data_IF_482099274610
#
_entry.id   IF_482099274610
#
_cell.length_a   1.000
_cell.length_b   1.000
_cell.length_c   1.000
_cell.angle_alpha   90.00
_cell.angle_beta   90.00
_cell.angle_gamma   90.00
#
_symmetry.space_group_name_H-M   'P 1'
#
loop_
_entity.id
_entity.type
_entity.pdbx_description
1 polymer ?
2 non-polymer ?
3 non-polymer ?
4 water ?
#
# COMPACT_ATOMS: atom_id res chain seq x y z
N UNK A 1 22.90 20.65 14.00
CA UNK A 1 21.52 20.32 13.68
C UNK A 1 21.38 18.87 13.20
N UNK A 2 20.76 18.03 14.02
CA UNK A 2 20.61 16.61 13.65
C UNK A 2 19.54 16.41 12.60
N UNK A 3 19.83 15.51 11.66
CA UNK A 3 18.80 15.06 10.73
C UNK A 3 17.70 14.32 11.46
N UNK A 4 16.47 14.42 10.94
CA UNK A 4 15.35 13.74 11.54
C UNK A 4 15.61 12.24 11.69
N UNK A 5 16.24 11.63 10.68
CA UNK A 5 16.37 10.17 10.65
C UNK A 5 17.22 9.64 11.79
N UNK A 6 18.12 10.45 12.34
CA UNK A 6 18.95 10.01 13.46
C UNK A 6 18.30 10.27 14.81
N UNK A 7 17.08 10.80 14.83
CA UNK A 7 16.49 11.23 16.09
C UNK A 7 15.80 10.06 16.77
N UNK A 8 15.64 10.14 18.09
CA UNK A 8 14.93 9.08 18.81
C UNK A 8 13.57 8.78 18.20
N UNK A 9 13.12 7.55 18.41
CA UNK A 9 11.82 7.13 17.89
C UNK A 9 10.71 8.05 18.38
N UNK A 10 10.82 8.50 19.63
CA UNK A 10 9.80 9.39 20.17
C UNK A 10 9.79 10.73 19.45
N UNK A 11 10.96 11.24 19.08
CA UNK A 11 10.99 12.49 18.31
C UNK A 11 10.50 12.28 16.89
N UNK A 12 10.75 11.10 16.31
CA UNK A 12 10.31 10.86 14.94
C UNK A 12 8.82 10.60 14.87
N UNK A 13 8.23 10.10 15.95
CA UNK A 13 6.78 9.93 16.00
C UNK A 13 6.09 11.29 16.15
N UNK A 14 6.65 12.18 16.97
CA UNK A 14 6.10 13.54 17.03
C UNK A 14 6.18 14.20 15.65
N UNK A 15 7.28 13.96 14.93
CA UNK A 15 7.46 14.49 13.60
C UNK A 15 6.42 13.93 12.64
N UNK A 16 6.11 12.64 12.76
CA UNK A 16 5.15 12.05 11.86
C UNK A 16 3.75 12.53 12.15
N UNK A 17 3.43 12.80 13.41
CA UNK A 17 2.11 13.34 13.72
C UNK A 17 1.97 14.80 13.25
N UNK A 18 3.07 15.56 13.32
CA UNK A 18 3.09 16.87 12.67
C UNK A 18 2.86 16.74 11.16
N UNK A 19 3.59 15.80 10.53
CA UNK A 19 3.42 15.54 9.10
C UNK A 19 1.97 15.23 8.78
N UNK A 20 1.31 14.45 9.62
CA UNK A 20 -0.05 14.04 9.32
C UNK A 20 -1.00 15.22 9.46
N UNK A 21 -0.77 16.08 10.45
CA UNK A 21 -1.58 17.27 10.61
C UNK A 21 -1.44 18.21 9.41
N UNK A 22 -0.22 18.37 8.90
CA UNK A 22 0.00 19.30 7.78
C UNK A 22 -0.64 18.76 6.52
N UNK A 23 -0.47 17.46 6.24
CA UNK A 23 -1.08 16.84 5.08
C UNK A 23 -2.60 16.86 5.17
N UNK A 24 -3.14 16.82 6.39
CA UNK A 24 -4.59 16.92 6.56
C UNK A 24 -5.09 18.30 6.15
N UNK A 25 -4.28 19.33 6.36
CA UNK A 25 -4.75 20.66 5.99
C UNK A 25 -4.63 20.91 4.48
N UNK A 26 -3.62 20.30 3.84
CA UNK A 26 -3.48 20.41 2.39
C UNK A 26 -4.56 19.62 1.67
N UNK A 27 -4.93 18.46 2.21
CA UNK A 27 -5.72 17.50 1.47
C UNK A 27 -6.97 17.06 2.21
N UNK A 28 -7.08 17.27 3.51
CA UNK A 28 -8.34 17.04 4.18
C UNK A 28 -8.68 15.57 4.24
N UNK A 29 -9.90 15.25 3.87
CA UNK A 29 -10.35 13.86 3.77
C UNK A 29 -10.45 13.45 2.30
N UNK A 30 -9.43 13.81 1.51
CA UNK A 30 -9.37 13.48 0.08
C UNK A 30 -8.69 12.13 -0.10
N UNK A 31 -9.21 11.34 -1.05
CA UNK A 31 -8.91 9.91 -1.13
C UNK A 31 -8.54 9.50 -2.55
N UNK A 32 -7.24 9.37 -2.85
CA UNK A 32 -6.83 8.87 -4.18
C UNK A 32 -6.59 7.36 -4.24
N UNK A 33 -7.29 6.58 -3.44
CA UNK A 33 -7.10 5.13 -3.42
C UNK A 33 -8.28 4.41 -4.06
N UNK A 34 -8.09 3.19 -4.59
CA UNK A 34 -9.20 2.48 -5.24
C UNK A 34 -10.38 2.14 -4.33
N UNK A 35 -10.16 1.93 -3.03
CA UNK A 35 -11.24 1.65 -2.07
C UNK A 35 -12.02 0.38 -2.42
N UNK A 36 -11.34 -0.63 -2.97
CA UNK A 36 -12.03 -1.82 -3.46
C UNK A 36 -12.51 -2.72 -2.33
N UNK A 37 -13.47 -3.60 -2.65
CA UNK A 37 -13.92 -4.63 -1.73
C UNK A 37 -12.87 -5.75 -1.64
N UNK A 38 -12.88 -6.53 -0.54
CA UNK A 38 -11.66 -7.30 -0.20
C UNK A 38 -11.16 -8.21 -1.31
N UNK A 39 -12.04 -9.04 -1.87
CA UNK A 39 -11.63 -9.95 -2.94
C UNK A 39 -11.07 -9.19 -4.12
N UNK A 40 -11.73 -8.10 -4.52
CA UNK A 40 -11.23 -7.27 -5.61
C UNK A 40 -9.83 -6.75 -5.30
N UNK A 41 -9.61 -6.19 -4.11
CA UNK A 41 -8.29 -5.66 -3.78
C UNK A 41 -7.22 -6.74 -3.85
N UNK A 42 -7.52 -7.94 -3.35
CA UNK A 42 -6.48 -8.96 -3.29
C UNK A 42 -6.06 -9.39 -4.68
N UNK A 43 -7.03 -9.71 -5.54
CA UNK A 43 -6.72 -10.18 -6.87
C UNK A 43 -6.09 -9.08 -7.70
N UNK A 44 -6.63 -7.86 -7.61
CA UNK A 44 -6.05 -6.72 -8.32
C UNK A 44 -4.55 -6.63 -8.07
N UNK A 45 -4.15 -6.70 -6.80
CA UNK A 45 -2.73 -6.60 -6.44
C UNK A 45 -1.90 -7.62 -7.20
N UNK A 46 -2.33 -8.89 -7.18
CA UNK A 46 -1.62 -9.93 -7.91
C UNK A 46 -1.43 -9.52 -9.38
N UNK A 47 -2.51 -9.05 -10.01
CA UNK A 47 -2.42 -8.57 -11.39
C UNK A 47 -1.62 -7.29 -11.53
N UNK A 48 -1.28 -6.63 -10.43
CA UNK A 48 -0.76 -5.26 -10.51
C UNK A 48 0.68 -5.18 -10.02
N UNK A 49 1.43 -6.27 -10.07
CA UNK A 49 2.88 -6.17 -10.10
C UNK A 49 4.01 -5.52 -10.92
N UNK A 50 3.88 -5.45 -12.22
CA UNK A 50 4.96 -4.92 -13.09
C UNK A 50 3.86 -4.68 -14.10
N UNK A 51 3.02 -3.70 -13.83
CA UNK A 51 1.83 -3.48 -14.62
C UNK A 51 1.19 -2.15 -14.28
N UNK A 52 0.84 -1.41 -15.30
CA UNK A 52 0.27 -0.08 -15.13
C UNK A 52 -1.15 -0.19 -14.55
N UNK A 53 -1.68 0.96 -14.12
CA UNK A 53 -3.01 0.96 -13.53
C UNK A 53 -4.08 0.58 -14.56
N UNK A 54 -4.05 1.23 -15.73
CA UNK A 54 -5.08 0.99 -16.74
C UNK A 54 -5.08 -0.46 -17.20
N UNK A 55 -3.89 -1.08 -17.29
CA UNK A 55 -3.79 -2.46 -17.77
C UNK A 55 -4.27 -3.45 -16.72
N UNK A 56 -4.05 -3.14 -15.44
CA UNK A 56 -4.50 -4.01 -14.37
C UNK A 56 -6.02 -4.01 -14.26
N UNK A 57 -6.64 -2.83 -14.27
CA UNK A 57 -8.09 -2.75 -14.27
C UNK A 57 -8.67 -3.53 -15.45
N UNK A 58 -8.10 -3.35 -16.64
CA UNK A 58 -8.53 -4.12 -17.80
C UNK A 58 -8.32 -5.62 -17.58
N UNK A 59 -7.22 -6.00 -16.94
CA UNK A 59 -6.96 -7.41 -16.70
C UNK A 59 -7.93 -7.98 -15.69
N UNK A 60 -8.27 -7.19 -14.66
CA UNK A 60 -9.21 -7.65 -13.66
C UNK A 60 -10.59 -7.90 -14.27
N UNK A 61 -11.10 -6.92 -15.01
CA UNK A 61 -12.46 -7.03 -15.54
C UNK A 61 -12.58 -8.12 -16.58
N UNK A 62 -11.53 -8.35 -17.38
CA UNK A 62 -11.61 -9.47 -18.32
C UNK A 62 -11.54 -10.79 -17.58
N UNK A 63 -10.73 -10.86 -16.52
CA UNK A 63 -10.75 -12.01 -15.62
C UNK A 63 -12.16 -12.31 -15.16
N UNK A 64 -12.84 -11.29 -14.65
CA UNK A 64 -14.20 -11.48 -14.14
C UNK A 64 -15.18 -11.86 -15.24
N UNK A 65 -14.80 -11.76 -16.52
CA UNK A 65 -15.68 -12.28 -17.57
C UNK A 65 -15.63 -13.79 -17.66
N UNK A 66 -14.60 -14.43 -17.10
CA UNK A 66 -14.56 -15.89 -17.03
C UNK A 66 -15.63 -16.44 -16.12
N UNK A 67 -16.11 -15.65 -15.17
CA UNK A 67 -17.17 -16.04 -14.29
C UNK A 67 -16.89 -15.53 -12.90
N UNK A 68 -17.71 -15.97 -11.95
CA UNK A 68 -17.49 -15.64 -10.56
C UNK A 68 -16.21 -16.32 -10.06
N UNK A 69 -15.94 -16.14 -8.77
CA UNK A 69 -14.70 -16.68 -8.21
C UNK A 69 -14.65 -18.19 -8.34
N UNK A 70 -15.75 -18.87 -8.01
CA UNK A 70 -15.77 -20.32 -8.06
C UNK A 70 -15.45 -20.83 -9.46
N UNK A 71 -15.99 -20.15 -10.48
CA UNK A 71 -15.66 -20.53 -11.85
C UNK A 71 -14.19 -20.29 -12.19
N UNK A 72 -13.57 -19.25 -11.62
CA UNK A 72 -12.19 -18.97 -11.94
C UNK A 72 -11.26 -19.98 -11.29
N UNK A 73 -11.62 -20.47 -10.09
CA UNK A 73 -10.83 -21.53 -9.47
C UNK A 73 -10.85 -22.81 -10.30
N UNK A 74 -11.94 -23.06 -11.02
CA UNK A 74 -12.07 -24.29 -11.79
C UNK A 74 -11.70 -24.12 -13.26
N UNK A 75 -11.76 -22.89 -13.79
CA UNK A 75 -11.37 -22.67 -15.18
C UNK A 75 -9.94 -23.16 -15.40
N UNK A 76 -9.65 -23.79 -16.52
CA UNK A 76 -8.26 -24.20 -16.81
C UNK A 76 -7.34 -22.98 -16.78
N UNK A 77 -6.12 -23.20 -16.26
CA UNK A 77 -5.19 -22.09 -16.11
C UNK A 77 -4.88 -21.44 -17.45
N UNK A 78 -4.97 -22.19 -18.55
CA UNK A 78 -4.81 -21.62 -19.88
C UNK A 78 -5.81 -20.48 -20.10
N UNK A 79 -7.05 -20.65 -19.67
CA UNK A 79 -8.05 -19.61 -19.88
C UNK A 79 -7.80 -18.42 -18.97
N UNK A 80 -7.39 -18.67 -17.73
CA UNK A 80 -7.08 -17.59 -16.80
C UNK A 80 -5.91 -16.76 -17.32
N UNK A 81 -4.86 -17.43 -17.80
CA UNK A 81 -3.67 -16.72 -18.26
C UNK A 81 -3.99 -15.83 -19.45
N UNK A 82 -4.80 -16.32 -20.38
CA UNK A 82 -5.12 -15.52 -21.56
C UNK A 82 -5.98 -14.31 -21.21
N UNK A 83 -6.82 -14.44 -20.17
CA UNK A 83 -7.72 -13.35 -19.82
C UNK A 83 -6.98 -12.19 -19.18
N UNK A 84 -5.98 -12.50 -18.35
CA UNK A 84 -5.22 -11.47 -17.67
C UNK A 84 -3.99 -11.06 -18.48
N UNK A 85 -3.99 -11.34 -19.79
CA UNK A 85 -2.79 -11.21 -20.62
C UNK A 85 -2.25 -9.79 -20.67
N UNK A 86 -3.05 -8.79 -20.26
CA UNK A 86 -2.63 -7.40 -20.32
C UNK A 86 -1.90 -6.95 -19.05
N UNK A 87 -1.73 -7.83 -18.07
CA UNK A 87 -0.94 -7.56 -16.88
C UNK A 87 0.46 -8.16 -17.04
N UNK A 88 1.20 -8.24 -15.93
CA UNK A 88 2.61 -8.62 -15.95
C UNK A 88 2.77 -10.11 -16.16
N UNK A 89 3.21 -10.51 -17.35
CA UNK A 89 3.59 -11.90 -17.60
C UNK A 89 2.49 -12.83 -17.11
N UNK A 90 1.37 -12.96 -17.83
CA UNK A 90 0.21 -13.67 -17.28
C UNK A 90 0.46 -15.13 -16.97
N UNK A 91 1.58 -15.68 -17.44
CA UNK A 91 1.86 -17.09 -17.20
C UNK A 91 2.11 -17.38 -15.74
N UNK A 92 2.81 -16.48 -15.04
CA UNK A 92 3.09 -16.69 -13.63
C UNK A 92 1.93 -16.23 -12.75
N UNK A 93 1.22 -15.18 -13.15
CA UNK A 93 0.16 -14.64 -12.30
C UNK A 93 -1.03 -15.58 -12.22
N UNK A 94 -1.33 -16.29 -13.32
CA UNK A 94 -2.55 -17.10 -13.37
C UNK A 94 -2.59 -18.21 -12.32
N UNK A 95 -1.50 -18.93 -12.00
CA UNK A 95 -1.60 -19.93 -10.93
C UNK A 95 -1.70 -19.33 -9.54
N UNK A 96 -0.96 -18.25 -9.28
CA UNK A 96 -1.06 -17.60 -7.97
C UNK A 96 -2.51 -17.19 -7.69
N UNK A 97 -3.19 -16.64 -8.68
CA UNK A 97 -4.60 -16.26 -8.53
C UNK A 97 -5.44 -17.49 -8.20
N UNK A 98 -5.34 -18.53 -9.01
CA UNK A 98 -6.16 -19.71 -8.78
C UNK A 98 -5.91 -20.26 -7.38
N UNK A 99 -4.64 -20.38 -7.01
CA UNK A 99 -4.29 -20.94 -5.70
C UNK A 99 -4.80 -20.05 -4.58
N UNK A 100 -4.67 -18.73 -4.73
CA UNK A 100 -5.20 -17.80 -3.74
C UNK A 100 -6.71 -17.98 -3.59
N UNK A 101 -7.44 -18.01 -4.71
CA UNK A 101 -8.88 -18.25 -4.65
C UNK A 101 -9.18 -19.56 -3.93
N UNK A 102 -8.44 -20.62 -4.30
CA UNK A 102 -8.59 -21.92 -3.67
C UNK A 102 -8.43 -21.83 -2.15
N UNK A 103 -7.40 -21.13 -1.68
CA UNK A 103 -7.14 -21.08 -0.26
C UNK A 103 -8.13 -20.20 0.47
N UNK A 104 -8.73 -19.24 -0.23
CA UNK A 104 -9.74 -18.41 0.39
C UNK A 104 -11.05 -19.17 0.52
N UNK A 105 -11.44 -19.93 -0.52
CA UNK A 105 -12.69 -20.68 -0.44
C UNK A 105 -12.66 -21.66 0.73
N UNK A 106 -11.51 -22.30 0.96
CA UNK A 106 -11.39 -23.27 2.05
C UNK A 106 -11.49 -22.64 3.42
N UNK A 107 -11.33 -21.32 3.54
CA UNK A 107 -11.43 -20.63 4.82
C UNK A 107 -12.89 -20.51 5.24
N UNK A 108 -13.16 -20.29 6.53
CA UNK A 108 -14.56 -20.23 7.00
C UNK A 108 -15.30 -19.03 6.42
N UNK A 109 -16.40 -19.32 5.75
CA UNK A 109 -17.12 -18.32 4.98
C UNK A 109 -16.98 -18.57 3.49
N UNK A 110 -17.88 -17.95 2.73
CA UNK A 110 -17.76 -18.03 1.28
C UNK A 110 -16.49 -17.34 0.82
N UNK A 111 -16.44 -16.97 -0.46
CA UNK A 111 -15.37 -16.13 -0.96
C UNK A 111 -15.38 -14.79 -0.24
N UNK A 112 -15.13 -14.83 1.05
CA UNK A 112 -15.28 -13.67 1.91
C UNK A 112 -14.32 -13.83 3.07
N UNK A 113 -13.90 -12.72 3.62
CA UNK A 113 -12.89 -12.76 4.67
C UNK A 113 -13.42 -12.14 5.95
N UNK A 114 -14.64 -12.54 6.33
CA UNK A 114 -15.24 -11.99 7.55
C UNK A 114 -14.44 -12.33 8.79
N UNK A 115 -13.61 -13.38 8.74
CA UNK A 115 -12.90 -13.81 9.95
C UNK A 115 -11.70 -12.92 10.25
N UNK A 116 -11.12 -12.28 9.23
CA UNK A 116 -10.01 -11.36 9.45
C UNK A 116 -10.39 -10.22 10.38
N UNK A 117 -11.69 -9.97 10.56
CA UNK A 117 -12.14 -8.86 11.39
C UNK A 117 -11.74 -9.07 12.85
N UNK A 118 -12.16 -10.20 13.42
CA UNK A 118 -11.98 -10.42 14.85
C UNK A 118 -10.87 -11.42 15.10
N UNK A 119 -9.74 -11.25 14.41
CA UNK A 119 -8.56 -12.10 14.55
C UNK A 119 -7.37 -11.25 14.99
N UNK A 120 -6.46 -11.81 15.78
CA UNK A 120 -5.24 -11.09 16.15
C UNK A 120 -4.52 -10.51 14.94
N UNK A 121 -4.12 -9.23 15.06
CA UNK A 121 -3.58 -8.50 13.91
C UNK A 121 -2.42 -9.26 13.27
N UNK A 122 -1.44 -9.67 14.07
CA UNK A 122 -0.30 -10.41 13.52
C UNK A 122 -0.75 -11.66 12.78
N UNK A 123 -1.76 -12.36 13.32
CA UNK A 123 -2.25 -13.59 12.70
C UNK A 123 -3.00 -13.29 11.41
N UNK A 124 -3.83 -12.24 11.42
CA UNK A 124 -4.54 -11.87 10.19
C UNK A 124 -3.55 -11.49 9.09
N UNK A 125 -2.48 -10.78 9.45
CA UNK A 125 -1.44 -10.39 8.50
C UNK A 125 -0.73 -11.61 7.92
N UNK A 126 -0.29 -12.50 8.80
CA UNK A 126 0.46 -13.68 8.38
C UNK A 126 -0.37 -14.56 7.46
N UNK A 127 -1.69 -14.60 7.67
CA UNK A 127 -2.55 -15.44 6.83
C UNK A 127 -2.65 -14.87 5.43
N UNK A 128 -2.73 -13.54 5.30
CA UNK A 128 -2.77 -12.94 3.97
C UNK A 128 -1.41 -13.03 3.27
N UNK A 129 -0.31 -12.72 3.99
CA UNK A 129 1.01 -12.75 3.35
C UNK A 129 1.46 -14.17 3.00
N UNK A 130 0.84 -15.21 3.58
CA UNK A 130 1.04 -16.58 3.10
C UNK A 130 0.34 -16.83 1.77
N UNK A 131 -0.44 -15.88 1.26
CA UNK A 131 -1.07 -16.19 -0.02
C UNK A 131 -0.16 -15.78 -1.16
N UNK A 132 -0.06 -16.60 -2.20
CA UNK A 132 0.85 -16.29 -3.31
C UNK A 132 0.47 -14.98 -3.99
N UNK A 133 1.49 -14.14 -4.23
CA UNK A 133 1.30 -12.84 -4.86
C UNK A 133 0.84 -11.73 -3.94
N UNK A 134 0.62 -12.02 -2.66
CA UNK A 134 0.16 -11.04 -1.68
C UNK A 134 1.30 -10.74 -0.73
N UNK A 135 1.71 -9.48 -0.67
CA UNK A 135 2.74 -9.06 0.24
C UNK A 135 2.16 -8.33 1.45
N UNK A 136 3.07 -7.90 2.32
CA UNK A 136 2.66 -7.17 3.52
C UNK A 136 1.92 -5.88 3.16
N UNK A 137 2.23 -5.27 2.02
CA UNK A 137 1.54 -4.01 1.74
C UNK A 137 0.09 -4.26 1.33
N UNK A 138 -0.15 -5.27 0.51
CA UNK A 138 -1.53 -5.59 0.14
C UNK A 138 -2.30 -6.16 1.32
N UNK A 139 -1.66 -6.99 2.14
CA UNK A 139 -2.33 -7.49 3.34
C UNK A 139 -2.68 -6.35 4.28
N UNK A 140 -1.76 -5.40 4.47
CA UNK A 140 -2.08 -4.28 5.34
C UNK A 140 -3.19 -3.43 4.76
N UNK A 141 -3.25 -3.30 3.43
CA UNK A 141 -4.28 -2.47 2.80
C UNK A 141 -5.66 -3.06 3.03
N UNK A 142 -5.82 -4.35 2.70
CA UNK A 142 -7.08 -5.05 2.93
C UNK A 142 -7.48 -5.00 4.39
N UNK A 143 -6.53 -5.24 5.31
CA UNK A 143 -6.90 -5.24 6.73
C UNK A 143 -7.31 -3.85 7.20
N UNK A 144 -6.59 -2.81 6.77
CA UNK A 144 -6.94 -1.46 7.19
C UNK A 144 -8.23 -0.99 6.52
N UNK A 145 -8.28 -1.03 5.18
CA UNK A 145 -9.41 -0.43 4.51
C UNK A 145 -10.69 -1.21 4.75
N UNK A 146 -10.69 -2.52 4.54
CA UNK A 146 -11.93 -3.30 4.57
C UNK A 146 -12.31 -3.79 5.97
N UNK A 147 -11.35 -4.01 6.86
CA UNK A 147 -11.66 -4.51 8.18
C UNK A 147 -11.23 -3.59 9.31
N UNK A 148 -10.72 -2.40 9.00
CA UNK A 148 -10.47 -1.39 10.03
C UNK A 148 -9.56 -1.91 11.13
N UNK A 149 -8.51 -2.65 10.74
CA UNK A 149 -7.52 -3.09 11.71
C UNK A 149 -6.38 -2.09 11.78
N UNK A 150 -5.72 -1.95 12.93
CA UNK A 150 -4.65 -0.94 13.03
C UNK A 150 -3.31 -1.40 12.43
N UNK A 151 -3.25 -1.40 11.10
CA UNK A 151 -2.04 -1.64 10.33
C UNK A 151 -1.91 -0.53 9.29
N UNK A 152 -0.69 -0.32 8.82
CA UNK A 152 -0.39 0.86 8.00
C UNK A 152 0.32 0.43 6.73
N UNK A 153 -0.39 0.41 5.61
CA UNK A 153 0.25 0.02 4.35
C UNK A 153 1.18 1.11 3.85
N UNK A 154 2.34 0.69 3.35
CA UNK A 154 3.42 1.57 2.93
C UNK A 154 3.68 1.24 1.47
N UNK A 155 3.07 2.01 0.58
CA UNK A 155 3.34 1.94 -0.84
C UNK A 155 4.55 2.82 -1.16
N UNK A 156 4.89 2.97 -2.44
CA UNK A 156 6.07 3.73 -2.80
C UNK A 156 5.92 5.19 -2.42
N UNK A 157 4.71 5.75 -2.56
CA UNK A 157 4.46 7.12 -2.15
C UNK A 157 4.72 7.31 -0.67
N UNK A 158 4.12 6.46 0.18
CA UNK A 158 4.34 6.58 1.63
C UNK A 158 5.81 6.42 1.94
N UNK A 159 6.44 5.39 1.37
CA UNK A 159 7.84 5.12 1.65
C UNK A 159 8.74 6.30 1.24
N UNK A 160 8.46 6.90 0.07
CA UNK A 160 9.32 7.97 -0.46
C UNK A 160 9.22 9.22 0.41
N UNK A 161 8.01 9.69 0.68
CA UNK A 161 7.85 10.92 1.48
C UNK A 161 8.43 10.75 2.89
N UNK A 162 8.08 9.64 3.56
CA UNK A 162 8.51 9.45 4.93
C UNK A 162 10.02 9.34 5.03
N UNK A 163 10.66 8.69 4.05
CA UNK A 163 12.10 8.59 4.06
C UNK A 163 12.76 9.94 3.76
N UNK A 164 12.23 10.67 2.78
CA UNK A 164 12.85 11.96 2.44
C UNK A 164 12.76 12.92 3.62
N UNK A 165 11.61 12.93 4.30
CA UNK A 165 11.44 13.79 5.47
C UNK A 165 12.35 13.34 6.61
N UNK A 166 12.58 12.04 6.73
CA UNK A 166 13.40 11.56 7.82
C UNK A 166 12.64 10.97 8.98
N UNK A 167 11.34 10.68 8.79
CA UNK A 167 10.58 9.96 9.79
C UNK A 167 11.19 8.57 10.01
N UNK A 168 11.78 7.99 8.97
CA UNK A 168 12.55 6.74 9.13
C UNK A 168 13.83 6.85 8.33
N UNK A 169 14.89 6.16 8.78
CA UNK A 169 16.07 5.99 7.92
C UNK A 169 15.70 5.17 6.70
N UNK A 170 16.64 5.12 5.75
CA UNK A 170 16.41 4.34 4.54
C UNK A 170 16.45 2.86 4.89
N UNK A 171 15.42 2.13 4.44
CA UNK A 171 15.36 0.68 4.61
C UNK A 171 14.42 0.13 3.54
N UNK A 172 14.35 -1.20 3.46
CA UNK A 172 13.43 -1.84 2.54
C UNK A 172 11.99 -1.50 2.84
N UNK A 173 11.13 -1.75 1.85
CA UNK A 173 9.73 -1.36 2.00
C UNK A 173 9.02 -2.24 3.03
N UNK A 174 9.33 -3.54 3.05
CA UNK A 174 8.74 -4.41 4.08
C UNK A 174 9.18 -3.97 5.48
N UNK A 175 10.47 -3.71 5.68
CA UNK A 175 10.92 -3.21 6.98
C UNK A 175 10.25 -1.89 7.34
N UNK A 176 9.96 -1.06 6.34
CA UNK A 176 9.29 0.21 6.63
C UNK A 176 7.88 0.00 7.17
N UNK A 177 7.24 -1.14 6.87
CA UNK A 177 5.89 -1.32 7.40
C UNK A 177 5.91 -1.41 8.92
N UNK A 178 6.84 -2.18 9.47
CA UNK A 178 6.96 -2.26 10.92
C UNK A 178 7.49 -0.95 11.51
N UNK A 179 8.41 -0.28 10.80
CA UNK A 179 9.05 0.89 11.39
C UNK A 179 8.06 2.04 11.52
N UNK A 180 7.25 2.29 10.50
CA UNK A 180 6.27 3.37 10.60
C UNK A 180 5.13 3.01 11.54
N UNK A 181 4.61 1.77 11.46
CA UNK A 181 3.56 1.38 12.39
C UNK A 181 4.00 1.60 13.84
N UNK A 182 5.28 1.37 14.14
CA UNK A 182 5.78 1.58 15.49
C UNK A 182 5.71 3.04 15.93
N UNK A 183 5.63 3.96 14.98
CA UNK A 183 5.56 5.38 15.29
C UNK A 183 4.14 5.90 15.35
N UNK A 184 3.14 5.03 15.21
CA UNK A 184 1.77 5.45 14.98
C UNK A 184 0.83 4.86 16.03
N UNK A 185 -0.30 5.52 16.29
CA UNK A 185 -1.25 5.00 17.27
C UNK A 185 -2.15 3.95 16.64
N UNK A 186 -2.63 2.96 17.41
CA UNK A 186 -3.53 1.96 16.85
C UNK A 186 -4.90 2.54 16.60
N UNK A 187 -4.99 3.45 15.63
CA UNK A 187 -6.21 4.22 15.37
C UNK A 187 -6.51 4.10 13.88
N UNK A 188 -7.39 3.20 13.47
CA UNK A 188 -7.53 2.87 12.03
C UNK A 188 -7.91 4.07 11.17
N UNK A 189 -8.91 4.87 11.57
CA UNK A 189 -9.22 6.06 10.75
C UNK A 189 -8.02 7.00 10.60
N UNK A 190 -7.29 7.23 11.68
CA UNK A 190 -6.08 8.03 11.64
C UNK A 190 -5.07 7.47 10.64
N UNK A 191 -4.85 6.15 10.69
CA UNK A 191 -3.92 5.49 9.79
C UNK A 191 -4.39 5.57 8.35
N UNK A 192 -5.70 5.49 8.13
CA UNK A 192 -6.20 5.52 6.76
C UNK A 192 -6.11 6.93 6.18
N UNK A 193 -6.39 7.95 6.98
CA UNK A 193 -6.22 9.32 6.52
C UNK A 193 -4.75 9.61 6.24
N UNK A 194 -3.88 9.27 7.18
CA UNK A 194 -2.44 9.40 6.96
C UNK A 194 -2.01 8.74 5.65
N UNK A 195 -2.53 7.54 5.39
CA UNK A 195 -2.14 6.83 4.17
C UNK A 195 -2.59 7.59 2.92
N UNK A 196 -3.87 7.94 2.83
CA UNK A 196 -4.35 8.54 1.60
C UNK A 196 -3.70 9.92 1.40
N UNK A 197 -3.48 10.65 2.50
CA UNK A 197 -2.80 11.94 2.38
C UNK A 197 -1.36 11.79 1.88
N UNK A 198 -0.69 10.71 2.28
CA UNK A 198 0.63 10.46 1.73
C UNK A 198 0.55 10.20 0.23
N UNK A 199 -0.44 9.44 -0.20
CA UNK A 199 -0.60 9.17 -1.63
C UNK A 199 -0.79 10.47 -2.40
N UNK A 200 -1.69 11.34 -1.93
CA UNK A 200 -1.90 12.63 -2.59
C UNK A 200 -0.61 13.42 -2.66
N UNK A 201 0.09 13.54 -1.52
CA UNK A 201 1.30 14.34 -1.49
C UNK A 201 2.37 13.73 -2.38
N UNK A 202 2.46 12.40 -2.43
CA UNK A 202 3.48 11.82 -3.31
C UNK A 202 3.16 11.98 -4.78
N UNK A 203 1.87 11.96 -5.13
CA UNK A 203 1.48 12.09 -6.53
C UNK A 203 1.65 13.51 -7.03
N UNK A 204 1.42 14.50 -6.16
CA UNK A 204 1.26 15.90 -6.53
C UNK A 204 2.45 16.77 -6.20
N UNK A 205 3.11 16.52 -5.08
CA UNK A 205 4.17 17.42 -4.66
C UNK A 205 5.48 16.67 -4.57
N UNK A 206 5.56 15.69 -3.65
CA UNK A 206 6.80 14.96 -3.41
C UNK A 206 6.92 13.82 -4.41
N UNK A 207 7.15 14.20 -5.67
CA UNK A 207 7.10 13.26 -6.77
C UNK A 207 8.40 12.46 -6.86
N UNK A 208 8.32 11.29 -7.53
CA UNK A 208 9.50 10.43 -7.64
C UNK A 208 10.72 11.20 -8.14
N UNK A 209 10.58 11.90 -9.27
CA UNK A 209 11.64 12.79 -9.69
C UNK A 209 11.19 14.25 -9.64
N UNK A 210 12.17 15.15 -9.54
CA UNK A 210 11.99 16.60 -9.36
C UNK A 210 10.83 16.97 -8.44
N UNK A 211 10.89 16.70 -7.13
CA UNK A 211 9.78 17.08 -6.25
C UNK A 211 9.59 18.59 -6.21
N UNK A 212 8.38 19.03 -5.93
CA UNK A 212 8.06 20.46 -5.92
C UNK A 212 8.16 21.01 -4.51
N UNK A 213 9.38 20.97 -3.96
CA UNK A 213 9.62 21.37 -2.58
C UNK A 213 9.14 22.79 -2.28
N UNK A 214 9.22 23.69 -3.27
CA UNK A 214 8.78 25.06 -3.09
C UNK A 214 7.28 25.21 -2.86
N UNK A 215 6.51 24.17 -3.16
CA UNK A 215 5.08 24.15 -2.87
C UNK A 215 4.75 23.17 -1.74
N UNK A 216 5.76 22.61 -1.10
CA UNK A 216 5.59 21.53 -0.14
C UNK A 216 5.35 22.07 1.25
N UNK A 217 4.25 21.64 1.87
CA UNK A 217 3.93 22.11 3.22
C UNK A 217 4.84 21.51 4.29
N UNK A 218 5.74 20.57 3.95
CA UNK A 218 6.60 19.96 4.95
C UNK A 218 8.02 20.44 4.88
N UNK A 219 8.33 21.37 3.96
CA UNK A 219 9.69 21.63 3.53
C UNK A 219 10.59 22.01 4.70
N UNK A 220 10.05 22.74 5.68
CA UNK A 220 10.87 23.28 6.75
C UNK A 220 11.37 22.22 7.73
N UNK A 221 10.78 21.01 7.74
CA UNK A 221 11.29 19.95 8.60
C UNK A 221 11.74 18.73 7.79
N UNK A 222 11.93 18.89 6.49
CA UNK A 222 12.27 17.80 5.59
C UNK A 222 13.79 17.60 5.57
N UNK A 223 14.22 16.36 5.83
CA UNK A 223 15.64 16.05 5.77
C UNK A 223 16.19 16.27 4.36
N UNK A 224 15.46 15.81 3.35
CA UNK A 224 15.93 15.88 1.98
C UNK A 224 16.12 17.32 1.52
N UNK A 225 15.18 18.21 1.86
CA UNK A 225 15.36 19.62 1.52
C UNK A 225 16.55 20.20 2.28
N UNK A 226 16.68 19.85 3.56
CA UNK A 226 17.80 20.33 4.35
C UNK A 226 19.12 19.92 3.74
N UNK A 227 19.17 18.76 3.09
CA UNK A 227 20.41 18.25 2.51
C UNK A 227 20.66 18.75 1.09
N UNK A 228 19.62 18.82 0.25
CA UNK A 228 19.78 19.09 -1.17
C UNK A 228 19.13 20.38 -1.65
N UNK A 229 18.34 21.05 -0.83
CA UNK A 229 17.57 22.19 -1.30
C UNK A 229 16.71 21.83 -2.49
N UNK A 230 16.93 22.56 -3.59
CA UNK A 230 16.17 22.45 -4.82
C UNK A 230 16.54 21.23 -5.66
N UNK A 231 17.55 20.48 -5.22
CA UNK A 231 18.10 19.38 -5.99
C UNK A 231 17.93 18.04 -5.26
N UNK A 232 16.77 17.81 -4.67
CA UNK A 232 16.45 16.51 -4.04
C UNK A 232 16.44 15.46 -5.16
N UNK A 233 17.24 14.42 -5.07
CA UNK A 233 17.33 13.46 -6.18
C UNK A 233 16.16 12.48 -6.19
N UNK A 234 16.05 11.77 -7.31
CA UNK A 234 15.04 10.72 -7.45
C UNK A 234 15.19 9.70 -6.32
N UNK A 235 14.07 9.17 -5.87
CA UNK A 235 14.12 8.18 -4.81
C UNK A 235 14.64 6.87 -5.38
N UNK A 236 15.84 6.47 -4.96
CA UNK A 236 16.60 5.39 -5.56
C UNK A 236 16.62 4.14 -4.67
N UNK A 237 17.33 3.13 -5.14
CA UNK A 237 17.60 1.83 -4.47
C UNK A 237 16.59 1.37 -3.43
X LIG B 1 9.31 15.91 -0.56
X LIG B 1 8.44 18.21 0.49
X LIG B 1 10.63 18.25 -1.14
X LIG B 1 10.76 17.06 1.32
X LIG B 1 10.45 19.32 0.84
X LIG B 1 11.54 16.22 -0.60
X LIG B 1 8.70 16.20 1.55
X LIG B 1 8.49 17.76 -1.69
X LIG C 1 -14.22 -18.81 2.80
X LIG D 1 3.31 -13.68 -0.54
#
# INVERSE_FOLDING_TARGET
APLNAARPAEERAALLAWVKERLHEEYGDQDPTPRRDPMHELISTILSQRTTHADEEAAYQELRTLGDWDAITLAPTDAVAHAIRRSNLPESKAPRIQETLRRIKAAPGGYDLDFLRDLPVKDALKWLTDLPGVGVKTASLVLLFNYARPVFPVDTHVHRVSTRVGVIPRMGEQAAHRALLALLPPDPPYLYELHINFLSHGRQVCTWTRPKCGKCILRERCDAYALYGDKVPSFSEKPVKGEKPAKG
SF4 FE1 FE2 FE3 FE4 S1 S2 S3 S4
MG MG
MG MG
#
